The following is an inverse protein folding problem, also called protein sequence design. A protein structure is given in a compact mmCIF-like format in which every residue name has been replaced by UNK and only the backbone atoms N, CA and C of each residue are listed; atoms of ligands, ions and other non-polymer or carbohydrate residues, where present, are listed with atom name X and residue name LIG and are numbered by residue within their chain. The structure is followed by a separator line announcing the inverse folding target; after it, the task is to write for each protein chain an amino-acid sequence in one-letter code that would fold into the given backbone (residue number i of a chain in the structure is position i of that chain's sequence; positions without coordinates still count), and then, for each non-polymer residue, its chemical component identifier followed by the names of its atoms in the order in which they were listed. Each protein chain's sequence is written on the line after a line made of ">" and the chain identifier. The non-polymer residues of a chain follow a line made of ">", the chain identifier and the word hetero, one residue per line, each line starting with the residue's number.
data_IF_244472762043
#
_entry.id   IF_244472762043
#
_cell.length_a   1.000
_cell.length_b   1.000
_cell.length_c   1.000
_cell.angle_alpha   90.00
_cell.angle_beta   90.00
_cell.angle_gamma   90.00
#
_symmetry.space_group_name_H-M   'P 1'
#
loop_
_entity.id
_entity.type
_entity.pdbx_description
1 polymer ?
#
# COMPACT_ATOMS: atom_id res chain seq x y z
N UNK A 1 2.23 25.49 -13.67
CA UNK A 1 2.81 24.34 -12.73
C UNK A 1 2.15 23.09 -13.33
N UNK A 2 0.63 22.82 -13.52
CA UNK A 2 -0.17 21.85 -13.62
C UNK A 2 0.26 20.72 -14.85
N UNK A 3 0.63 21.37 -15.87
CA UNK A 3 0.95 20.61 -16.97
C UNK A 3 2.42 19.47 -16.41
N UNK A 4 2.75 19.57 -15.54
CA UNK A 4 4.64 18.99 -15.26
C UNK A 4 3.73 17.98 -14.08
N UNK A 5 2.45 18.04 -13.00
CA UNK A 5 1.99 16.87 -12.35
C UNK A 5 1.09 16.29 -13.01
N UNK A 6 0.64 16.42 -14.06
CA UNK A 6 -0.37 16.35 -15.32
C UNK A 6 0.41 15.04 -16.22
N UNK A 7 1.72 15.32 -16.73
CA UNK A 7 3.14 14.70 -17.10
C UNK A 7 3.10 13.17 -16.37
N UNK A 8 3.88 13.87 -15.28
CA UNK A 8 4.33 12.80 -14.40
C UNK A 8 2.82 11.86 -13.65
N UNK A 9 1.82 12.21 -13.87
CA UNK A 9 0.22 11.22 -13.50
C UNK A 9 0.26 10.08 -14.51
N UNK A 10 0.89 10.94 -15.80
CA UNK A 10 0.53 9.67 -17.15
C UNK A 10 1.64 8.80 -17.24
N UNK A 11 2.71 9.68 -16.82
CA UNK A 11 4.24 8.56 -17.34
C UNK A 11 3.64 7.42 -16.03
N UNK A 12 3.59 7.91 -14.77
CA UNK A 12 3.31 7.20 -13.53
C UNK A 12 2.48 5.67 -13.73
N UNK A 13 1.07 6.23 -14.25
CA UNK A 13 -0.01 5.59 -14.23
C UNK A 13 0.12 4.39 -15.71
N UNK A 14 1.29 4.77 -16.61
CA UNK A 14 1.75 3.42 -17.70
C UNK A 14 2.64 2.84 -17.28
N UNK A 15 3.78 2.76 -16.28
CA UNK A 15 4.77 1.38 -15.90
C UNK A 15 3.55 0.35 -15.53
N UNK A 16 3.62 -0.92 -16.43
CA UNK A 16 3.09 -2.06 -15.74
C UNK A 16 3.33 -2.85 -14.40
N UNK A 17 2.79 -3.27 -14.24
CA UNK A 17 3.10 -3.89 -12.78
C UNK A 17 4.84 -4.66 -12.69
N UNK A 18 5.46 -4.29 -11.33
CA UNK A 18 6.95 -4.48 -11.98
C UNK A 18 7.07 -6.12 -11.97
N UNK A 19 6.79 -7.07 -11.23
CA UNK A 19 6.34 -8.26 -12.50
C UNK A 19 6.53 -9.06 -13.99
N UNK A 20 5.45 -7.73 -14.37
CA UNK A 20 5.47 -7.76 -15.93
C UNK A 20 7.03 -6.93 -16.65
N UNK A 21 7.47 -6.40 -15.97
CA UNK A 21 8.81 -5.02 -15.98
C UNK A 21 9.85 -6.10 -16.65
N UNK A 22 10.13 -6.88 -15.24
CA UNK A 22 10.88 -7.91 -15.31
C UNK A 22 10.54 -8.85 -16.07
N UNK A 23 10.04 -9.49 -16.34
CA UNK A 23 9.28 -10.36 -17.59
C UNK A 23 9.63 -10.09 -18.58
N UNK A 24 9.77 -8.70 -19.20
CA UNK A 24 9.60 -8.34 -20.33
C UNK A 24 11.42 -7.99 -20.78
N UNK A 25 11.96 -7.21 -19.34
CA UNK A 25 13.51 -7.49 -19.13
C UNK A 25 14.14 -8.88 -19.59
N UNK A 26 13.58 -10.08 -18.97
CA UNK A 26 14.47 -10.95 -19.26
C UNK A 26 14.17 -11.88 -20.75
N UNK A 27 12.88 -11.51 -21.35
CA UNK A 27 12.94 -12.02 -22.95
C UNK A 27 13.43 -11.07 -23.67
N UNK A 28 13.92 -9.45 -23.24
CA UNK A 28 14.34 -8.64 -23.84
C UNK A 28 16.18 -9.97 -23.99
N UNK A 29 16.19 -10.05 -22.50
CA UNK A 29 17.69 -10.42 -22.69
C UNK A 29 17.95 -11.49 -23.28
N UNK A 30 16.93 -12.40 -23.15
CA UNK A 30 16.63 -13.49 -24.32
C UNK A 30 16.90 -13.81 -26.03
N UNK A 31 16.20 -12.45 -26.01
CA UNK A 31 16.45 -12.59 -27.44
C UNK A 31 18.10 -11.77 -27.68
N UNK A 32 18.33 -10.66 -27.07
CA UNK A 32 19.32 -9.99 -27.20
C UNK A 32 20.65 -11.06 -27.56
N UNK A 33 20.69 -11.72 -26.13
CA UNK A 33 21.73 -12.92 -26.34
C UNK A 33 22.21 -13.38 -27.83
N UNK A 34 20.47 -14.23 -28.13
CA UNK A 34 20.55 -14.67 -29.65
C UNK A 34 21.59 -14.29 -30.57
N UNK A 35 20.92 -12.81 -30.80
CA UNK A 35 21.53 -11.88 -31.47
C UNK A 35 22.89 -11.90 -31.23
N UNK A 36 23.30 -11.62 -30.13
CA UNK A 36 24.85 -10.98 -30.38
C UNK A 36 26.05 -12.26 -30.30
N UNK A 37 25.25 -13.62 -30.06
CA UNK A 37 26.23 -14.78 -30.01
C UNK A 37 25.73 -15.00 -31.41
N UNK A 38 24.39 -15.10 -32.82
CA UNK A 38 24.98 -14.87 -33.75
C UNK A 38 26.02 -13.87 -34.65
N UNK A 39 26.38 -13.17 -33.97
CA UNK A 39 27.51 -11.85 -34.86
C UNK A 39 28.70 -12.56 -33.99
N UNK A 40 28.89 -13.12 -32.69
CA UNK A 40 30.38 -13.83 -32.94
C UNK A 40 31.18 -12.96 -31.89
N UNK A 41 30.15 -11.86 -30.89
CA UNK A 41 30.89 -10.85 -30.07
C UNK A 41 31.73 -11.65 -28.99
N UNK A 42 32.51 -11.01 -29.02
CA UNK A 42 33.84 -10.98 -27.53
C UNK A 42 34.15 -10.33 -26.97
N UNK A 43 34.43 -10.24 -25.62
CA UNK A 43 34.63 -9.39 -25.13
C UNK A 43 35.93 -9.45 -23.92
N UNK A 44 37.25 -9.23 -24.12
CA UNK A 44 38.14 -9.23 -23.07
C UNK A 44 37.99 -9.17 -21.50
N UNK A 45 37.64 -9.78 -20.64
CA UNK A 45 37.41 -9.73 -19.31
C UNK A 45 39.07 -8.64 -18.42
N UNK A 46 38.64 -7.02 -18.39
CA UNK A 46 39.86 -6.58 -17.68
C UNK A 46 40.52 -7.19 -16.42
N UNK A 47 39.80 -8.36 -15.70
CA UNK A 47 40.37 -8.21 -14.46
C UNK A 47 40.78 -9.95 -14.64
N UNK A 48 40.33 -10.73 -14.94
CA UNK A 48 40.97 -12.00 -15.82
C UNK A 48 41.50 -12.58 -17.26
N UNK A 49 41.96 -11.74 -18.07
CA UNK A 49 42.67 -11.32 -19.17
C UNK A 49 42.09 -12.28 -20.54
N UNK A 50 41.02 -13.08 -20.03
CA UNK A 50 40.49 -14.11 -20.93
C UNK A 50 39.40 -13.35 -21.54
N UNK A 51 39.40 -14.17 -22.70
CA UNK A 51 38.02 -13.96 -23.61
C UNK A 51 37.07 -14.37 -23.29
N UNK A 52 35.58 -13.52 -23.03
CA UNK A 52 34.43 -14.43 -23.06
C UNK A 52 33.77 -14.18 -23.93
N UNK A 53 33.31 -15.40 -24.44
CA UNK A 53 32.32 -15.39 -26.00
C UNK A 53 30.89 -14.95 -24.96
N UNK A 54 30.03 -14.26 -25.76
CA UNK A 54 28.74 -14.75 -25.63
C UNK A 54 28.07 -15.73 -25.79
N UNK A 55 27.21 -16.19 -25.10
CA UNK A 55 26.58 -17.64 -25.07
C UNK A 55 25.10 -17.28 -25.63
N UNK A 56 24.39 -18.07 -26.21
CA UNK A 56 22.67 -17.68 -26.67
C UNK A 56 22.47 -18.60 -25.70
N UNK A 57 21.65 -17.88 -25.05
CA UNK A 57 20.36 -18.74 -24.46
C UNK A 57 19.04 -19.54 -24.56
N UNK A 58 19.25 -19.30 -26.12
CA UNK A 58 18.25 -20.22 -27.12
C UNK A 58 18.97 -21.60 -27.50
N UNK A 59 20.36 -21.90 -26.94
CA UNK A 59 20.66 -23.32 -27.71
C UNK A 59 20.70 -24.50 -26.59
N UNK A 60 20.94 -25.39 -26.86
CA UNK A 60 20.73 -26.67 -26.11
C UNK A 60 21.10 -26.18 -24.23
N UNK A 61 22.16 -26.22 -24.54
CA UNK A 61 22.92 -25.65 -23.56
C UNK A 61 22.58 -24.54 -22.37
N UNK A 62 22.04 -23.75 -23.88
CA UNK A 62 21.33 -22.32 -22.63
C UNK A 62 19.84 -22.73 -21.93
N UNK A 63 19.09 -23.21 -22.61
CA UNK A 63 17.84 -23.58 -21.91
C UNK A 63 18.28 -24.40 -20.91
N UNK A 64 19.30 -25.62 -20.92
CA UNK A 64 19.58 -26.39 -19.27
C UNK A 64 20.22 -25.52 -18.52
N UNK A 65 21.16 -24.43 -18.97
CA UNK A 65 21.45 -23.47 -18.72
C UNK A 65 20.31 -22.43 -17.39
N UNK A 66 19.33 -22.40 -18.06
CA UNK A 66 17.88 -21.44 -17.72
C UNK A 66 17.22 -22.34 -16.39
N UNK A 67 17.19 -23.71 -16.72
CA UNK A 67 15.85 -24.24 -16.09
C UNK A 67 16.80 -24.76 -14.59
N UNK A 68 17.86 -25.34 -14.95
CA UNK A 68 19.06 -25.54 -13.76
C UNK A 68 19.19 -24.75 -13.00
N UNK A 69 19.62 -23.29 -13.07
CA UNK A 69 20.37 -22.06 -12.52
C UNK A 69 19.02 -21.45 -11.99
N UNK A 70 17.26 -21.43 -12.24
CA UNK A 70 16.25 -21.02 -11.61
C UNK A 70 16.00 -20.49 -10.57
N UNK A 71 16.34 -22.15 -9.70
CA UNK A 71 16.08 -21.75 -8.24
C UNK A 71 17.33 -21.46 -7.63
N UNK A 72 18.48 -21.74 -8.12
CA UNK A 72 19.79 -21.53 -7.23
C UNK A 72 19.50 -19.87 -7.39
N UNK A 73 19.55 -18.98 -8.52
CA UNK A 73 19.24 -17.61 -8.75
C UNK A 73 18.14 -16.79 -7.75
N UNK A 74 17.06 -17.86 -7.53
CA UNK A 74 15.94 -17.32 -6.64
C UNK A 74 15.99 -17.29 -5.44
N UNK A 75 16.70 -18.35 -5.06
CA UNK A 75 16.99 -18.38 -3.56
C UNK A 75 18.49 -17.47 -3.17
N UNK A 76 19.23 -17.34 -3.78
CA UNK A 76 20.56 -16.79 -3.48
C UNK A 76 20.42 -15.15 -3.70
N UNK A 77 18.73 -14.98 -4.27
CA UNK A 77 18.77 -13.27 -4.00
C UNK A 77 18.93 -12.84 -2.87
N UNK A 78 20.06 -11.94 -2.11
CA UNK A 78 19.95 -11.63 -0.81
C UNK A 78 18.70 -11.39 -0.29
N UNK A 79 17.57 -10.35 -0.83
CA UNK A 79 16.25 -9.99 -0.58
C UNK A 79 15.65 -10.68 0.17
N UNK A 80 15.41 -11.94 -0.65
CA UNK A 80 14.19 -12.93 -0.51
C UNK A 80 14.46 -13.57 1.27
N UNK A 81 15.44 -13.92 1.53
CA UNK A 81 15.56 -14.55 2.68
C UNK A 81 15.47 -13.62 3.70
N UNK A 82 16.11 -12.78 3.67
CA UNK A 82 15.24 -11.70 4.38
C UNK A 82 14.19 -11.05 5.14
N UNK A 83 13.15 -11.14 3.72
CA UNK A 83 11.83 -10.66 3.59
C UNK A 83 11.36 -11.96 4.35
N UNK A 84 11.60 -13.02 4.03
CA UNK A 84 10.97 -14.62 4.83
C UNK A 84 11.33 -14.36 6.40
N UNK A 85 12.51 -13.99 6.98
CA UNK A 85 12.63 -14.11 8.04
C UNK A 85 12.18 -12.69 9.00
N UNK A 86 12.12 -11.82 8.15
CA UNK A 86 11.32 -10.17 9.10
C UNK A 86 10.30 -10.54 9.19
N UNK A 87 9.28 -10.93 7.64
CA UNK A 87 7.86 -11.57 7.87
C UNK A 87 7.55 -12.35 9.04
N UNK A 88 8.02 -13.53 9.22
CA UNK A 88 8.11 -14.18 9.85
C UNK A 88 7.95 -13.63 11.61
N UNK A 89 9.00 -12.89 12.07
CA UNK A 89 9.27 -12.33 13.18
C UNK A 89 7.75 -11.23 13.44
N UNK A 90 7.71 -10.09 12.71
CA UNK A 90 6.47 -9.25 12.97
C UNK A 90 4.88 -10.05 12.60
N UNK A 91 5.12 -10.97 11.61
CA UNK A 91 3.65 -11.64 12.22
C UNK A 91 3.29 -12.54 13.50
N UNK A 92 4.89 -12.91 13.94
CA UNK A 92 4.61 -13.81 15.66
C UNK A 92 4.03 -12.48 16.59
N UNK A 93 4.87 -11.41 16.28
CA UNK A 93 4.82 -10.26 17.00
C UNK A 93 3.57 -9.93 17.02
N UNK A 94 2.59 -9.50 15.70
CA UNK A 94 1.55 -9.43 15.83
C UNK A 94 0.05 -10.41 15.90
N UNK A 95 0.30 -11.76 15.96
CA UNK A 95 -0.40 -13.05 16.76
C UNK A 95 -0.23 -12.82 18.10
N UNK A 96 0.88 -12.90 18.59
CA UNK A 96 0.81 -12.38 20.05
C UNK A 96 0.44 -11.21 20.90
N UNK A 97 -0.31 -9.81 20.06
CA UNK A 97 -0.51 -9.11 20.85
C UNK A 97 0.55 -7.82 20.87
N UNK A 98 1.86 -8.35 21.21
CA UNK A 98 3.03 -7.50 21.15
C UNK A 98 2.74 -6.09 20.67
N UNK A 99 2.38 -6.15 19.57
CA UNK A 99 2.42 -4.35 18.84
C UNK A 99 0.98 -3.72 18.86
N UNK A 100 0.02 -4.24 19.48
CA UNK A 100 -1.27 -3.75 19.76
C UNK A 100 -0.63 -3.30 21.50
N UNK A 101 -0.28 -3.83 21.90
CA UNK A 101 -0.34 -3.52 23.33
C UNK A 101 1.22 -2.47 23.52
N UNK A 102 1.99 -2.51 22.73
CA UNK A 102 3.13 -1.87 23.00
C UNK A 102 2.83 -0.36 22.29
N UNK A 103 1.51 -0.07 21.47
CA UNK A 103 0.61 0.93 20.78
C UNK A 103 -0.03 1.40 22.33
N UNK A 104 -0.71 0.75 22.40
CA UNK A 104 -1.19 1.14 24.07
C UNK A 104 -0.41 1.82 25.26
N UNK A 105 0.56 0.99 25.42
CA UNK A 105 1.11 1.47 26.74
C UNK A 105 2.33 2.82 26.28
N UNK A 106 2.67 2.81 24.87
CA UNK A 106 2.87 4.05 24.36
C UNK A 106 2.60 5.24 24.55
N UNK A 107 1.46 5.48 23.90
CA UNK A 107 0.25 6.40 23.77
C UNK A 107 -0.61 6.36 25.64
N UNK A 108 -0.46 5.51 26.77
CA UNK A 108 -0.60 5.39 27.92
C UNK A 108 0.14 6.48 28.53
N UNK A 109 1.80 6.33 28.66
CA UNK A 109 2.64 6.57 29.17
C UNK A 109 3.18 8.29 28.35
N UNK A 110 2.69 8.68 27.35
CA UNK A 110 2.53 9.79 26.70
C UNK A 110 2.95 11.00 27.93
N UNK A 111 3.87 12.35 28.09
CA UNK A 111 3.48 12.95 28.61
C UNK A 111 2.36 13.97 28.81
N UNK A 112 2.23 15.13 29.42
CA UNK A 112 0.72 15.42 29.87
C UNK A 112 0.74 16.63 29.04
N UNK A 113 1.24 17.40 28.41
CA UNK A 113 1.12 18.22 27.56
C UNK A 113 0.17 17.85 25.83
N UNK A 114 0.52 16.71 25.96
CA UNK A 114 -0.29 15.87 24.69
C UNK A 114 -1.78 15.56 25.48
N UNK A 115 -2.12 14.99 26.58
CA UNK A 115 -2.68 14.64 27.22
C UNK A 115 -3.88 15.27 27.58
N UNK A 116 -3.61 16.71 27.21
CA UNK A 116 -4.65 17.21 27.56
C UNK A 116 -5.48 18.46 25.91
N UNK A 117 -4.84 17.86 25.39
CA UNK A 117 -5.22 17.91 23.51
C UNK A 117 -6.20 16.88 23.30
N UNK A 118 -5.63 15.68 23.99
CA UNK A 118 -7.22 14.22 23.97
C UNK A 118 -7.88 14.22 25.02
N UNK A 119 -7.96 14.92 26.45
CA UNK A 119 -8.95 15.22 26.88
C UNK A 119 -9.68 16.63 26.68
N UNK A 120 -9.89 17.23 25.55
CA UNK A 120 -9.89 18.37 25.11
C UNK A 120 -10.83 17.85 23.94
N UNK A 121 -9.96 17.09 23.23
CA UNK A 121 -10.98 16.19 21.90
C UNK A 121 -11.71 15.46 22.38
N UNK A 122 -11.70 14.81 23.41
CA UNK A 122 -13.15 13.67 24.27
C UNK A 122 -13.96 14.32 25.02
N UNK A 123 -13.69 15.65 25.45
CA UNK A 123 -14.57 16.65 26.10
C UNK A 123 -15.82 17.45 24.83
N UNK A 124 -14.80 17.72 23.60
CA UNK A 124 -15.29 18.06 22.55
C UNK A 124 -16.52 17.10 21.60
N UNK A 125 -15.88 16.01 21.35
CA UNK A 125 -17.08 14.75 21.21
C UNK A 125 -18.47 14.88 21.69
N UNK A 126 -17.72 15.19 23.72
CA UNK A 126 -18.85 14.69 24.01
C UNK A 126 -20.25 15.28 24.32
N UNK A 127 -19.62 16.82 24.35
CA UNK A 127 -20.48 17.87 24.08
C UNK A 127 -21.58 17.94 22.69
N UNK A 128 -20.63 17.58 21.72
CA UNK A 128 -21.29 17.30 20.35
C UNK A 128 -22.52 16.33 20.44
N UNK A 129 -22.27 15.11 21.29
CA UNK A 129 -23.05 14.02 21.39
C UNK A 129 -24.63 14.97 22.41
N UNK A 130 -24.44 15.55 23.01
CA UNK A 130 -25.31 16.11 24.18
C UNK A 130 -26.39 17.48 23.09
N UNK A 131 -25.67 18.18 22.30
CA UNK A 131 -26.30 19.36 21.56
C UNK A 131 -27.36 18.97 20.76
N UNK A 132 -27.34 17.51 20.37
CA UNK A 132 -28.20 17.07 19.69
C UNK A 132 -29.44 16.43 20.40
N UNK A 133 -29.59 16.68 21.47
CA UNK A 133 -30.41 15.88 22.37
C UNK A 133 -31.37 16.88 23.34
N UNK A 134 -30.64 18.35 22.64
CA UNK A 134 -32.03 19.49 22.78
C UNK A 134 -32.98 19.58 21.92
N UNK A 135 -34.01 19.41 22.47
CA UNK A 135 -34.79 19.61 21.28
C UNK A 135 -34.97 21.37 20.68
N UNK A 136 -34.88 22.09 19.57
CA UNK A 136 -34.38 22.66 18.53
C UNK A 136 -36.22 23.61 19.37
N UNK A 137 -36.03 24.91 19.47
CA UNK A 137 -36.76 25.53 19.08
C UNK A 137 -37.42 26.22 17.63
N UNK A 138 -38.14 24.97 17.50
CA UNK A 138 -38.65 25.80 15.60
C UNK A 138 -39.23 27.01 15.72
N UNK A 139 -38.95 27.74 14.54
CA UNK A 139 -39.16 29.03 14.16
C UNK A 139 -40.30 28.94 13.53
N UNK A 140 -41.20 28.78 13.62
CA UNK A 140 -42.60 29.10 12.69
C UNK A 140 -44.08 29.10 13.84
N UNK A 141 -44.23 30.49 13.78
CA UNK A 141 -45.18 30.77 14.18
C UNK A 141 -46.13 30.89 12.97
N UNK A 142 -47.44 30.18 12.73
CA UNK A 142 -48.32 30.28 11.65
C UNK A 142 -49.10 29.31 11.50
N UNK A 143 -50.55 29.42 12.49
CA UNK A 143 -51.77 28.51 12.48
C UNK A 143 -51.93 27.30 11.33
N UNK A 144 -52.32 26.59 11.82
CA UNK A 144 -53.03 25.18 11.42
C UNK A 144 -53.19 24.13 12.31
N UNK A 145 -54.08 24.27 13.01
CA UNK A 145 -55.39 22.91 13.10
C UNK A 145 -55.21 21.83 12.87
N UNK A 146 -55.13 20.37 12.87
CA UNK A 146 -55.83 19.39 12.56
C UNK A 146 -55.31 18.40 13.64
N UNK A 147 -56.13 18.04 14.65
CA UNK A 147 -56.11 16.78 15.90
C UNK A 147 -56.22 15.69 14.55
N UNK A 148 -55.57 14.66 15.33
CA UNK A 148 -55.46 13.28 14.65
C UNK A 148 -54.36 12.54 15.53
N UNK A 149 -54.61 11.86 17.05
CA UNK A 149 -53.95 11.16 17.22
C UNK A 149 -53.44 9.39 16.42
N UNK A 150 -52.33 9.38 16.06
CA UNK A 150 -51.71 7.91 16.07
C UNK A 150 -50.42 8.21 15.83
N UNK A 151 -49.30 7.41 16.60
CA UNK A 151 -47.97 7.47 16.13
C UNK A 151 -47.76 6.92 14.65
N UNK A 152 -46.69 7.32 13.97
CA UNK A 152 -46.18 6.23 12.96
C UNK A 152 -44.43 6.01 13.92
N UNK A 153 -44.53 4.79 13.78
CA UNK A 153 -43.36 3.97 13.83
C UNK A 153 -42.19 4.75 12.73
N UNK A 154 -41.25 4.78 12.99
CA UNK A 154 -40.42 5.14 12.13
C UNK A 154 -38.91 6.05 13.26
N UNK A 155 -38.12 4.74 13.07
CA UNK A 155 -36.62 5.12 13.25
C UNK A 155 -36.23 6.20 12.57
N UNK A 156 -36.54 7.40 12.94
CA UNK A 156 -35.64 8.73 12.65
C UNK A 156 -34.27 8.79 13.03
N UNK A 157 -33.56 7.85 12.35
CA UNK A 157 -32.30 8.44 12.32
C UNK A 157 -31.57 9.39 12.22
N UNK A 158 -30.92 10.05 13.58
CA UNK A 158 -30.14 11.07 13.39
C UNK A 158 -29.43 11.56 11.91
N UNK A 159 -30.01 12.60 11.60
CA UNK A 159 -29.11 12.85 10.28
C UNK A 159 -27.47 13.23 10.47
N UNK A 160 -26.71 12.71 10.78
CA UNK A 160 -25.27 12.81 10.75
C UNK A 160 -24.75 12.28 9.74
N UNK A 161 -25.26 12.71 7.98
CA UNK A 161 -25.10 12.03 7.12
C UNK A 161 -23.33 13.26 6.93
N UNK A 162 -22.47 12.17 6.84
CA UNK A 162 -21.40 11.79 6.64
C UNK A 162 -20.47 13.20 5.42
N UNK A 163 -20.60 14.13 6.27
CA UNK A 163 -19.60 15.47 5.46
C UNK A 163 -18.00 14.84 5.67
N UNK A 164 -17.41 14.13 6.44
CA UNK A 164 -16.27 13.91 6.76
C UNK A 164 -15.54 12.67 5.64
N UNK A 165 -16.33 11.91 4.38
CA UNK A 165 -15.62 11.53 3.50
C UNK A 165 -14.70 12.45 2.56
N UNK A 166 -14.13 13.29 2.96
CA UNK A 166 -13.66 14.47 1.56
C UNK A 166 -12.73 15.65 2.68
N UNK A 167 -11.40 14.43 3.31
CA UNK A 167 -10.53 15.19 3.66
C UNK A 167 -9.10 14.01 3.22
#
# INVERSE_FOLDING_TARGET
>A
MQGVLASIERVGNKLPHPFILFAILAALVVVISAILATLGVSAINPQTEAEVTVRSLLSADGVEFMLTSVVSNFVNFPPLGLILVVMFGIGLADKVGLMSTLMQVSVAKAPPLHADILRFHGRYLRQHRLRCQLPHPDPAGGDGVLLGGQAPRGRGRCCVRSSWRRV
#
